data_IF_842042966763
#
_entry.id   IF_842042966763
#
_cell.length_a   1.000
_cell.length_b   1.000
_cell.length_c   1.000
_cell.angle_alpha   90.00
_cell.angle_beta   90.00
_cell.angle_gamma   90.00
#
_symmetry.space_group_name_H-M   'P 1'
#
loop_
_entity.id
_entity.type
_entity.pdbx_description
1 polymer ?
#
# COMPACT_ATOMS: atom_id res chain seq x y z
N UNK A 1 40.41 -17.24 1.14
CA UNK A 1 39.26 -17.09 1.03
C UNK A 1 38.62 -18.89 0.56
N UNK A 2 37.68 -19.22 1.04
CA UNK A 2 37.52 -20.85 0.77
C UNK A 2 36.64 -20.84 -0.22
N UNK A 3 36.13 -22.02 -1.17
CA UNK A 3 35.19 -21.71 -1.88
C UNK A 3 34.12 -22.10 -1.25
N UNK A 4 34.06 -22.72 0.05
CA UNK A 4 32.64 -22.91 1.45
C UNK A 4 32.13 -21.44 1.68
N UNK A 5 33.38 -20.55 1.82
CA UNK A 5 32.78 -19.13 2.41
C UNK A 5 32.14 -18.31 0.61
N UNK A 6 32.51 -18.31 -0.53
CA UNK A 6 32.15 -18.08 -1.91
C UNK A 6 30.66 -18.94 -1.76
N UNK A 7 30.27 -20.29 -1.61
CA UNK A 7 29.15 -20.72 -1.41
C UNK A 7 28.24 -20.91 -0.65
N UNK A 8 28.61 -20.19 0.39
CA UNK A 8 27.64 -19.78 1.84
C UNK A 8 26.97 -18.52 1.09
N UNK A 9 28.08 -17.17 1.16
CA UNK A 9 27.60 -16.11 0.79
C UNK A 9 26.45 -16.24 -0.49
N UNK A 10 26.69 -17.41 -1.57
CA UNK A 10 25.95 -17.34 -2.74
C UNK A 10 24.15 -18.11 -2.14
N UNK A 11 24.74 -19.03 -1.47
CA UNK A 11 23.31 -19.64 -1.04
C UNK A 11 22.70 -18.98 -0.14
N UNK A 12 23.34 -17.61 0.91
CA UNK A 12 22.07 -16.46 1.20
C UNK A 12 21.76 -15.95 0.47
N UNK A 13 22.27 -15.19 -0.76
CA UNK A 13 21.56 -14.75 -1.35
C UNK A 13 20.40 -15.01 -1.98
N UNK A 14 20.17 -16.06 -2.49
CA UNK A 14 18.94 -16.61 -2.95
C UNK A 14 17.88 -17.22 -2.36
N UNK A 15 16.98 -16.78 -1.55
CA UNK A 15 15.65 -17.26 -0.82
C UNK A 15 15.17 -18.75 -1.61
N UNK A 16 15.29 -18.94 -2.98
CA UNK A 16 14.43 -19.88 -3.32
C UNK A 16 14.68 -21.36 -2.83
N UNK A 17 16.23 -21.45 -2.76
CA UNK A 17 16.40 -22.60 -1.97
C UNK A 17 15.71 -23.44 -1.07
N UNK A 18 15.27 -22.14 0.23
CA UNK A 18 14.67 -22.16 1.57
C UNK A 18 12.95 -23.15 1.20
N UNK A 19 12.67 -22.27 -0.22
CA UNK A 19 11.02 -22.43 -0.44
C UNK A 19 10.91 -23.97 -0.82
N UNK A 20 12.05 -24.22 -1.81
CA UNK A 20 12.43 -25.39 -2.66
C UNK A 20 12.48 -27.26 -1.48
N UNK A 21 12.93 -26.30 -0.70
CA UNK A 21 13.23 -27.59 0.59
C UNK A 21 12.21 -27.11 1.51
N UNK A 22 11.89 -26.20 1.74
CA UNK A 22 10.34 -26.55 2.86
C UNK A 22 9.35 -26.80 2.31
N UNK A 23 8.89 -27.12 0.68
CA UNK A 23 8.30 -27.90 0.21
C UNK A 23 8.65 -29.05 -0.03
N UNK A 24 9.62 -29.55 -0.37
CA UNK A 24 10.35 -31.24 -0.55
C UNK A 24 10.20 -31.64 1.03
N UNK A 25 10.57 -31.32 1.91
CA UNK A 25 10.07 -32.05 3.79
C UNK A 25 8.94 -31.86 3.98
N UNK A 26 7.46 -30.84 3.23
CA UNK A 26 6.20 -31.32 3.15
C UNK A 26 5.85 -32.14 2.42
N UNK A 27 6.37 -32.45 1.10
CA UNK A 27 5.90 -33.01 0.26
C UNK A 27 6.06 -34.69 0.66
N UNK A 28 7.81 -34.56 1.05
CA UNK A 28 8.15 -36.16 1.98
C UNK A 28 7.30 -36.25 3.06
N UNK A 29 7.05 -35.64 3.81
CA UNK A 29 6.28 -35.91 5.51
C UNK A 29 4.86 -36.65 4.91
N UNK A 30 3.89 -35.89 3.64
CA UNK A 30 2.82 -36.87 2.74
C UNK A 30 3.09 -37.96 2.39
N UNK A 31 4.09 -37.86 1.24
CA UNK A 31 4.35 -39.38 1.16
C UNK A 31 4.68 -40.29 2.30
N UNK A 32 5.72 -40.00 2.89
CA UNK A 32 5.76 -41.27 4.28
C UNK A 32 4.44 -41.43 4.89
N UNK A 33 3.78 -40.74 5.18
CA UNK A 33 2.42 -41.02 5.89
C UNK A 33 1.81 -41.49 4.69
N UNK A 34 1.17 -41.56 3.73
CA UNK A 34 0.62 -42.74 3.04
C UNK A 34 1.56 -43.80 2.85
N UNK A 35 2.85 -44.04 2.67
CA UNK A 35 3.30 -45.44 2.74
C UNK A 35 2.80 -45.92 3.92
N UNK A 36 3.11 -45.26 5.56
CA UNK A 36 3.01 -45.93 6.44
C UNK A 36 1.34 -46.13 6.71
N UNK A 37 0.64 -45.42 6.24
CA UNK A 37 -1.20 -46.06 6.14
C UNK A 37 -0.75 -47.58 4.46
N UNK A 38 -0.45 -47.69 3.79
CA UNK A 38 0.03 -48.68 2.96
C UNK A 38 0.23 -49.88 3.70
N UNK A 39 0.96 -49.40 4.15
CA UNK A 39 2.07 -50.69 4.98
C UNK A 39 1.25 -51.42 6.47
N UNK A 40 -0.17 -50.58 7.29
CA UNK A 40 -0.73 -50.54 7.99
C UNK A 40 -1.72 -51.56 7.32
N UNK A 41 -2.30 -51.35 6.44
CA UNK A 41 -3.56 -51.74 5.36
C UNK A 41 -3.04 -53.16 5.11
N UNK A 42 -1.89 -53.65 4.98
CA UNK A 42 -1.44 -54.87 4.44
C UNK A 42 -1.23 -55.59 5.34
N UNK A 43 -1.12 -55.58 6.79
CA UNK A 43 -1.01 -56.58 8.28
C UNK A 43 -1.76 -57.22 8.66
N UNK A 44 -3.26 -56.50 8.39
CA UNK A 44 -4.87 -56.61 8.89
C UNK A 44 -5.19 -57.58 7.80
N UNK A 45 -4.63 -59.14 7.54
CA UNK A 45 -5.77 -59.76 6.88
C UNK A 45 -5.65 -60.95 7.42
N UNK A 46 -6.19 -61.34 8.45
CA UNK A 46 -6.30 -63.06 9.32
C UNK A 46 -6.95 -63.86 7.99
N UNK A 47 -6.60 -64.82 7.75
CA UNK A 47 -6.43 -65.42 6.88
C UNK A 47 -7.84 -66.32 7.45
N UNK A 48 -9.04 -67.07 6.62
CA UNK A 48 -9.97 -68.31 7.28
C UNK A 48 -9.24 -69.24 6.46
N UNK A 49 -9.10 -70.30 7.39
CA UNK A 49 -9.42 -71.45 6.99
C UNK A 49 -10.72 -72.03 7.42
N UNK A 50 -11.46 -72.06 6.74
CA UNK A 50 -13.03 -72.82 7.17
C UNK A 50 -13.30 -74.30 7.67
N UNK A 51 -14.58 -74.37 8.65
CA UNK A 51 -15.67 -76.06 8.37
C UNK A 51 -17.27 -75.61 8.14
N UNK A 52 -17.78 -76.60 8.57
CA UNK A 52 -18.84 -76.94 7.97
C UNK A 52 -20.14 -76.34 8.70
N UNK A 53 -21.30 -75.82 8.11
CA UNK A 53 -22.78 -76.19 8.25
C UNK A 53 -23.23 -76.50 9.92
N UNK A 54 -24.49 -75.49 9.97
CA UNK A 54 -25.73 -75.95 9.87
C UNK A 54 -26.54 -75.43 9.95
N UNK A 55 -28.24 -75.61 9.67
CA UNK A 55 -29.83 -74.74 9.29
C UNK A 55 -30.73 -74.35 10.87
N UNK A 56 -31.47 -73.02 10.34
CA UNK A 56 -32.21 -72.74 10.76
C UNK A 56 -32.49 -71.14 9.79
N UNK A 57 -33.44 -70.54 9.29
CA UNK A 57 -34.64 -70.90 9.38
C UNK A 57 -35.37 -69.98 9.94
N UNK A 58 -36.05 -69.18 9.78
CA UNK A 58 -37.54 -68.43 9.84
C UNK A 58 -37.57 -67.21 8.59
N UNK A 59 -39.19 -66.88 8.91
CA UNK A 59 -39.40 -66.14 7.57
C UNK A 59 -39.67 -64.68 8.21
N UNK A 60 -39.92 -63.69 7.68
CA UNK A 60 -40.27 -63.42 6.13
C UNK A 60 -41.04 -62.59 5.25
N UNK A 61 -41.82 -62.53 4.52
CA UNK A 61 -43.15 -61.42 3.66
C UNK A 61 -42.04 -59.82 2.77
N UNK A 62 -42.46 -59.75 2.15
CA UNK A 62 -42.30 -58.80 1.21
C UNK A 62 -44.02 -57.37 0.49
N UNK A 63 -43.53 -56.32 0.05
CA UNK A 63 -43.31 -56.31 -1.20
C UNK A 63 -42.33 -54.66 -2.23
N UNK A 64 -43.04 -54.03 -2.64
CA UNK A 64 -42.12 -53.50 -4.02
C UNK A 64 -42.22 -52.25 -4.49
N UNK A 65 -41.95 -51.91 -5.31
CA UNK A 65 -41.68 -51.68 -6.81
C UNK A 65 -40.62 -51.80 -7.68
N UNK A 66 -41.01 -51.85 -9.20
CA UNK A 66 -40.89 -50.99 -10.09
C UNK A 66 -39.95 -50.01 -10.21
N UNK A 67 -38.99 -49.26 -11.15
CA UNK A 67 -38.57 -49.40 -12.68
C UNK A 67 -37.35 -48.80 -13.04
N UNK A 68 -36.87 -48.87 -13.78
CA UNK A 68 -35.26 -48.19 -14.77
C UNK A 68 -35.61 -47.28 -15.13
N UNK A 69 -34.54 -46.39 -15.85
CA UNK A 69 -34.14 -45.64 -16.83
C UNK A 69 -32.68 -45.52 -17.70
N UNK A 70 -32.81 -45.59 -18.99
CA UNK A 70 -31.77 -45.95 -19.66
C UNK A 70 -30.42 -44.85 -19.96
N UNK A 71 -29.30 -45.73 -20.36
CA UNK A 71 -28.23 -45.04 -21.40
C UNK A 71 -28.66 -44.16 -21.76
N UNK A 72 -27.30 -42.94 -21.78
CA UNK A 72 -26.73 -41.74 -23.11
C UNK A 72 -25.16 -41.95 -23.28
N UNK A 73 -24.79 -42.08 -24.23
CA UNK A 73 -23.34 -42.31 -24.61
C UNK A 73 -22.90 -40.74 -25.80
N UNK A 74 -21.98 -39.98 -25.03
CA UNK A 74 -21.35 -39.25 -26.26
C UNK A 74 -19.93 -38.84 -26.26
N UNK A 75 -18.74 -38.53 -26.97
CA UNK A 75 -17.86 -38.99 -27.28
C UNK A 75 -16.85 -38.14 -26.88
N UNK A 76 -15.73 -38.22 -26.65
CA UNK A 76 -14.60 -37.28 -26.81
C UNK A 76 -13.97 -37.30 -28.67
N UNK A 77 -13.07 -36.22 -28.75
CA UNK A 77 -12.54 -35.98 -29.91
C UNK A 77 -11.74 -34.81 -29.55
N UNK A 78 -10.44 -34.82 -30.26
CA UNK A 78 -9.54 -33.99 -29.94
C UNK A 78 -8.87 -33.63 -31.60
N UNK A 79 -8.38 -32.62 -31.93
CA UNK A 79 -7.35 -31.96 -33.25
C UNK A 79 -6.26 -30.80 -32.73
N UNK A 80 -5.46 -30.39 -33.28
CA UNK A 80 -3.77 -30.39 -32.80
C UNK A 80 -2.95 -29.28 -33.12
N UNK A 81 -2.15 -29.59 -32.49
CA UNK A 81 -0.83 -28.62 -32.40
C UNK A 81 -0.85 -28.37 -34.23
N UNK A 82 -0.04 -26.63 -34.67
CA UNK A 82 0.42 -26.51 -35.35
C UNK A 82 1.58 -25.50 -35.16
N UNK A 83 2.78 -25.47 -35.87
CA UNK A 83 3.52 -24.47 -35.47
C UNK A 83 3.65 -23.03 -36.15
N UNK A 84 4.55 -22.06 -35.87
CA UNK A 84 4.90 -21.08 -35.90
C UNK A 84 6.08 -20.72 -36.82
N UNK A 85 6.38 -20.21 -38.20
CA UNK A 85 7.64 -20.49 -38.63
C UNK A 85 8.15 -18.46 -38.19
N UNK A 86 9.66 -18.43 -38.21
CA UNK A 86 10.60 -17.45 -37.86
C UNK A 86 10.77 -16.66 -38.96
N UNK A 87 9.83 -15.09 -39.03
CA UNK A 87 10.40 -13.91 -39.70
C UNK A 87 10.43 -12.76 -39.12
N UNK A 88 10.87 -12.07 -39.01
CA UNK A 88 12.57 -10.98 -39.43
C UNK A 88 12.49 -9.90 -40.11
N UNK A 89 12.50 -8.98 -39.62
CA UNK A 89 12.40 -7.31 -39.97
C UNK A 89 13.90 -6.52 -39.02
N UNK A 90 14.00 -5.66 -40.18
CA UNK A 90 15.55 -5.49 -40.36
C UNK A 90 14.56 -3.68 -39.83
N UNK A 91 15.30 -2.35 -39.58
CA UNK A 91 14.68 -1.35 -38.74
C UNK A 91 14.72 -0.36 -39.93
N UNK A 92 14.26 0.62 -39.83
CA UNK A 92 14.06 1.97 -40.59
C UNK A 92 14.07 3.23 -39.84
N UNK A 93 15.25 3.49 -40.39
CA UNK A 93 15.55 4.86 -39.49
C UNK A 93 14.42 6.59 -40.06
N UNK A 94 13.84 7.21 -39.41
CA UNK A 94 13.30 8.48 -39.99
C UNK A 94 14.50 9.28 -39.84
N UNK A 95 15.01 10.43 -40.39
CA UNK A 95 15.40 11.48 -40.19
C UNK A 95 14.35 12.44 -40.23
N UNK A 96 15.17 14.01 -38.87
CA UNK A 96 14.35 15.02 -38.91
C UNK A 96 14.88 15.77 -40.39
N UNK A 97 14.00 16.98 -40.65
CA UNK A 97 14.49 18.16 -40.84
C UNK A 97 13.16 19.54 -40.34
N UNK A 98 13.39 20.46 -40.51
CA UNK A 98 12.30 21.39 -39.33
C UNK A 98 12.36 22.88 -39.95
N UNK A 99 11.77 23.68 -39.02
CA UNK A 99 11.31 24.71 -39.32
C UNK A 99 10.41 25.46 -39.79
N UNK A 100 9.36 26.32 -39.72
CA UNK A 100 8.65 27.41 -39.19
C UNK A 100 7.61 27.97 -39.17
N UNK A 101 7.06 28.77 -37.94
CA UNK A 101 7.27 29.79 -37.87
C UNK A 101 6.84 31.16 -38.39
N UNK A 102 5.62 31.34 -37.78
CA UNK A 102 4.81 32.66 -38.10
C UNK A 102 3.62 32.59 -36.99
N UNK A 103 3.29 33.71 -36.41
CA UNK A 103 3.59 34.88 -35.88
C UNK A 103 2.66 36.08 -36.29
N UNK A 104 1.48 36.49 -35.71
CA UNK A 104 1.39 38.19 -35.77
C UNK A 104 0.04 38.31 -35.12
N UNK A 105 -0.14 39.48 -33.99
CA UNK A 105 -0.92 39.63 -33.11
C UNK A 105 -2.22 40.78 -33.94
N UNK A 106 -3.25 40.57 -33.90
CA UNK A 106 -4.34 42.11 -33.28
C UNK A 106 -5.52 41.45 -32.14
N UNK A 107 -6.23 42.46 -32.08
CA UNK A 107 -6.22 43.67 -30.73
C UNK A 107 -8.14 44.14 -31.17
N UNK A 108 -8.55 44.78 -30.05
CA UNK A 108 -9.75 45.21 -30.37
C UNK A 108 -11.04 44.73 -30.28
N UNK A 109 -12.30 44.95 -29.33
CA UNK A 109 -13.41 44.26 -29.46
C UNK A 109 -14.23 45.18 -28.54
N UNK A 110 -14.89 46.41 -28.35
CA UNK A 110 -15.46 46.73 -26.90
C UNK A 110 -17.05 47.31 -27.81
N UNK A 111 -18.01 46.56 -26.83
CA UNK A 111 -18.99 47.97 -26.98
C UNK A 111 -19.27 48.29 -25.33
N UNK A 112 -20.78 49.03 -25.50
CA UNK A 112 -21.66 49.32 -24.54
C UNK A 112 -22.75 48.32 -24.89
N UNK A 113 -23.42 47.93 -23.73
CA UNK A 113 -23.50 48.22 -22.30
C UNK A 113 -25.21 48.18 -22.12
N UNK A 114 -26.00 48.18 -21.08
CA UNK A 114 -27.40 48.49 -21.25
C UNK A 114 -27.72 48.27 -19.14
N UNK A 115 -28.70 48.96 -18.69
CA UNK A 115 -29.12 48.99 -17.42
C UNK A 115 -29.99 48.11 -16.68
N UNK A 116 -30.21 47.56 -15.64
CA UNK A 116 -31.04 47.07 -15.16
C UNK A 116 -30.72 47.76 -13.37
N UNK A 117 -31.91 47.69 -12.57
CA UNK A 117 -31.58 48.23 -11.22
C UNK A 117 -31.80 47.73 -10.08
N UNK A 118 -31.68 47.31 -8.71
CA UNK A 118 -32.28 46.40 -7.67
C UNK A 118 -32.81 45.52 -7.50
N UNK A 119 -32.24 44.66 -6.73
CA UNK A 119 -32.34 44.32 -5.44
C UNK A 119 -31.09 43.35 -4.84
N UNK A 120 -31.31 44.28 -3.53
CA UNK A 120 -29.99 44.32 -2.76
C UNK A 120 -30.25 43.10 -1.58
N UNK A 121 -29.69 41.96 -1.47
CA UNK A 121 -29.07 41.26 -0.18
C UNK A 121 -27.66 40.68 -0.37
N UNK A 122 -26.28 42.14 0.14
CA UNK A 122 -25.55 41.26 0.45
C UNK A 122 -24.82 40.81 1.27
N UNK A 123 -24.95 39.84 1.62
CA UNK A 123 -24.13 39.30 2.95
C UNK A 123 -22.91 39.08 2.47
N UNK A 124 -20.75 39.98 3.20
CA UNK A 124 -20.47 39.77 2.51
C UNK A 124 -19.66 38.15 2.78
N UNK A 125 -19.39 37.34 1.91
CA UNK A 125 -18.51 36.37 2.02
C UNK A 125 -17.47 36.57 2.25
N UNK A 126 -16.46 36.36 3.16
CA UNK A 126 -15.08 37.35 2.84
C UNK A 126 -14.13 35.52 2.25
N UNK A 127 -13.33 36.03 0.98
CA UNK A 127 -12.67 35.12 0.51
C UNK A 127 -11.65 34.86 1.11
N UNK A 128 -10.98 33.72 1.67
CA UNK A 128 -10.29 32.88 2.25
C UNK A 128 -8.49 33.77 1.73
N UNK A 129 -7.71 34.05 2.37
CA UNK A 129 -6.90 34.82 1.94
C UNK A 129 -5.26 33.29 1.83
N UNK A 130 -5.12 33.90 0.45
CA UNK A 130 -4.22 32.46 0.23
C UNK A 130 -2.87 32.30 1.45
N UNK A 131 -2.56 31.08 1.40
CA UNK A 131 -1.90 30.84 2.78
C UNK A 131 -0.27 31.15 2.39
N UNK A 132 0.24 31.53 1.49
CA UNK A 132 1.29 32.09 1.29
C UNK A 132 2.16 32.84 1.89
N UNK A 133 1.54 33.55 2.78
CA UNK A 133 2.27 34.47 3.73
C UNK A 133 2.14 33.79 5.37
N UNK A 134 2.36 33.07 5.69
CA UNK A 134 2.67 32.92 6.64
C UNK A 134 4.01 32.22 7.20
N UNK A 135 4.87 33.30 7.60
CA UNK A 135 6.56 33.02 7.86
C UNK A 135 6.28 31.97 9.29
N UNK A 136 6.84 31.51 9.41
CA UNK A 136 7.01 30.90 10.95
C UNK A 136 7.78 31.46 11.96
N UNK A 137 7.16 32.17 12.84
CA UNK A 137 8.21 32.50 13.93
C UNK A 137 8.92 31.61 15.05
N UNK A 138 10.26 31.93 14.94
CA UNK A 138 11.06 31.04 15.62
C UNK A 138 10.89 31.43 17.27
N UNK A 139 9.89 30.89 18.29
CA UNK A 139 9.71 30.62 19.09
C UNK A 139 8.84 29.57 18.98
N UNK A 140 9.09 28.69 20.58
CA UNK A 140 8.13 27.24 20.77
C UNK A 140 6.68 27.38 21.06
N UNK A 141 6.65 26.05 21.28
CA UNK A 141 5.27 25.24 21.33
C UNK A 141 3.85 26.17 20.48
N UNK A 142 3.83 24.95 19.64
CA UNK A 142 2.69 24.65 18.53
C UNK A 142 1.28 24.45 18.57
N UNK A 143 0.50 24.13 20.18
CA UNK A 143 -0.50 23.57 20.30
C UNK A 143 -1.47 24.37 19.73
N UNK A 144 -1.58 26.09 19.72
CA UNK A 144 -2.72 27.02 19.24
C UNK A 144 -2.25 27.27 17.68
N UNK A 145 -1.24 26.77 17.06
CA UNK A 145 -1.60 27.07 15.53
C UNK A 145 -1.79 25.53 14.99
N UNK A 146 -2.09 24.47 16.00
CA UNK A 146 -2.32 23.57 14.77
C UNK A 146 -4.10 23.74 15.33
N UNK A 147 -3.97 23.97 16.35
CA UNK A 147 -5.61 24.27 16.22
C UNK A 147 -6.27 25.74 15.39
N UNK A 148 -5.75 26.45 15.39
CA UNK A 148 -6.18 27.47 14.63
C UNK A 148 -6.41 27.19 13.20
N UNK A 149 -4.94 26.15 12.73
CA UNK A 149 -5.15 25.81 11.09
C UNK A 149 -6.27 24.83 11.12
N UNK A 150 -6.58 23.82 12.37
CA UNK A 150 -7.98 22.93 11.83
C UNK A 150 -9.13 23.84 11.96
N UNK A 151 -9.10 25.04 12.50
CA UNK A 151 -10.82 25.67 13.20
C UNK A 151 -10.29 26.36 11.57
N UNK A 152 -9.59 26.90 11.07
CA UNK A 152 -9.50 27.94 9.54
C UNK A 152 -9.95 26.63 8.45
N UNK A 153 -9.63 26.13 8.29
CA UNK A 153 -9.83 24.70 7.25
C UNK A 153 -11.60 23.77 7.77
N UNK A 154 -12.00 23.95 8.47
CA UNK A 154 -12.98 23.18 9.12
C UNK A 154 -12.33 21.64 8.72
N UNK A 155 -11.66 21.26 9.14
CA UNK A 155 -11.05 19.89 9.84
C UNK A 155 -11.95 19.20 10.80
N UNK A 156 -12.52 17.97 10.37
CA UNK A 156 -13.22 17.24 12.00
C UNK A 156 -12.32 17.25 12.93
N UNK A 157 -12.81 17.34 14.20
CA UNK A 157 -11.83 17.52 15.62
C UNK A 157 -11.27 16.32 15.80
N UNK A 158 -11.31 15.26 14.99
CA UNK A 158 -10.53 14.53 15.38
C UNK A 158 -9.32 13.94 14.30
N UNK A 159 -8.95 15.22 13.82
CA UNK A 159 -7.85 15.74 12.75
C UNK A 159 -6.77 15.80 14.05
N UNK A 160 -5.49 15.16 14.33
CA UNK A 160 -4.64 15.63 15.33
C UNK A 160 -3.20 16.00 14.16
N UNK A 161 -3.14 17.14 14.16
CA UNK A 161 -1.85 17.67 13.15
C UNK A 161 -0.92 17.92 14.33
N UNK A 162 0.05 17.53 14.15
CA UNK A 162 1.10 17.87 15.62
C UNK A 162 2.41 18.62 14.33
N UNK A 163 3.16 19.03 15.41
CA UNK A 163 4.56 19.96 14.74
C UNK A 163 5.12 18.96 14.18
N UNK A 164 6.18 19.35 12.98
CA UNK A 164 6.98 18.78 12.28
C UNK A 164 8.28 18.63 12.74
N UNK A 165 8.78 19.51 14.03
CA UNK A 165 9.50 19.66 14.79
C UNK A 165 9.52 18.47 16.03
N UNK A 166 10.88 18.31 16.55
CA UNK A 166 10.70 17.43 17.98
C UNK A 166 10.41 18.28 18.99
N UNK A 167 9.76 18.27 19.80
CA UNK A 167 9.15 18.76 20.89
C UNK A 167 10.67 19.26 21.87
N UNK A 168 10.69 20.77 22.50
CA UNK A 168 11.40 20.96 23.72
C UNK A 168 11.23 19.70 24.41
N UNK A 169 12.36 19.56 25.21
CA UNK A 169 12.64 18.51 26.22
C UNK A 169 12.18 16.99 25.69
N UNK A 170 11.29 16.85 24.68
CA UNK A 170 12.27 15.65 24.34
C UNK A 170 13.29 14.93 23.69
N UNK A 171 14.36 15.60 23.34
CA UNK A 171 15.65 15.57 23.25
C UNK A 171 16.14 14.59 24.26
N UNK A 172 15.31 14.65 25.56
CA UNK A 172 16.27 12.98 26.11
C UNK A 172 15.61 11.85 25.97
N UNK A 173 14.85 11.62 24.80
CA UNK A 173 14.79 10.11 24.19
C UNK A 173 15.84 9.86 23.26
N UNK A 174 16.36 8.92 23.80
CA UNK A 174 17.60 8.35 23.44
C UNK A 174 16.91 7.53 21.71
N UNK A 175 17.05 8.26 20.75
CA UNK A 175 16.21 7.93 19.52
C UNK A 175 17.71 7.47 18.82
N UNK A 176 17.65 6.62 18.27
CA UNK A 176 18.84 5.92 17.25
C UNK A 176 18.61 6.58 15.76
N UNK A 177 19.76 7.58 15.36
CA UNK A 177 19.48 7.63 13.57
C UNK A 177 20.81 7.24 12.52
N UNK A 178 20.87 7.11 11.48
CA UNK A 178 21.09 7.02 10.77
C UNK A 178 21.27 7.83 9.48
N UNK A 179 22.46 7.90 8.36
CA UNK A 179 22.15 8.39 6.97
C UNK A 179 20.84 7.83 6.33
N UNK A 180 20.22 8.45 5.36
CA UNK A 180 19.49 8.14 5.23
C UNK A 180 19.69 7.30 3.60
N UNK A 181 19.71 6.36 3.38
CA UNK A 181 20.20 5.37 2.43
C UNK A 181 19.80 6.09 0.74
N UNK A 182 20.68 6.28 -0.20
CA UNK A 182 19.99 6.79 -1.53
C UNK A 182 19.80 8.05 -1.35
N UNK A 183 19.62 9.06 -0.51
CA UNK A 183 18.56 10.51 -0.25
C UNK A 183 19.17 11.08 -1.52
N UNK A 184 17.99 11.56 -1.96
CA UNK A 184 18.13 12.87 -3.30
C UNK A 184 19.14 14.27 -2.51
N UNK A 185 19.33 13.99 -1.10
CA UNK A 185 20.29 15.28 -0.83
C UNK A 185 21.15 14.47 0.46
N UNK A 186 22.31 15.24 0.55
CA UNK A 186 22.80 14.61 1.47
C UNK A 186 22.84 15.39 2.67
N UNK A 187 23.21 14.35 3.18
CA UNK A 187 22.91 15.13 5.46
C UNK A 187 22.05 14.27 5.49
N UNK A 188 20.73 14.23 4.81
CA UNK A 188 19.60 13.63 5.30
C UNK A 188 19.64 12.33 6.39
N UNK A 189 18.78 12.65 7.56
CA UNK A 189 19.22 11.53 8.77
C UNK A 189 17.82 10.77 8.49
N UNK A 190 17.57 9.29 9.16
CA UNK A 190 16.31 8.96 9.55
C UNK A 190 16.17 8.34 10.94
N UNK A 191 15.55 8.18 11.42
CA UNK A 191 15.50 7.26 12.91
C UNK A 191 15.09 6.12 12.77
N UNK A 192 15.64 5.53 13.41
CA UNK A 192 15.51 3.50 13.41
C UNK A 192 15.20 3.69 14.96
N UNK A 193 14.55 2.08 14.79
CA UNK A 193 14.28 0.89 16.17
C UNK A 193 15.77 0.76 16.64
N UNK A 194 16.07 0.02 17.79
CA UNK A 194 17.14 -1.18 17.93
C UNK A 194 16.39 -2.43 16.71
N UNK A 195 17.43 -3.53 16.51
CA UNK A 195 16.80 -4.02 15.40
C UNK A 195 16.02 -5.77 16.19
N UNK A 196 16.68 -5.40 17.69
CA UNK A 196 15.50 -6.47 18.52
C UNK A 196 14.12 -6.21 18.18
N UNK A 197 13.55 -4.93 18.41
CA UNK A 197 12.54 -4.33 17.89
C UNK A 197 11.95 -3.99 16.84
N UNK A 198 12.85 -4.34 15.94
CA UNK A 198 12.51 -3.99 14.64
C UNK A 198 13.84 -4.45 13.23
N UNK A 199 13.34 -5.81 13.11
CA UNK A 199 15.07 -6.08 12.07
C UNK A 199 14.61 -6.02 10.57
N UNK A 200 13.37 -5.55 10.25
CA UNK A 200 12.79 -5.52 8.79
C UNK A 200 13.37 -3.97 7.97
N UNK A 201 12.80 -2.71 8.59
CA UNK A 201 12.71 -1.59 8.15
C UNK A 201 13.93 -1.11 9.00
N UNK A 202 13.96 -0.91 10.25
CA UNK A 202 15.15 -0.44 10.74
C UNK A 202 16.63 -1.22 10.22
N UNK A 203 16.34 -2.65 10.50
CA UNK A 203 17.67 -3.77 9.62
C UNK A 203 17.41 -3.16 8.61
N UNK A 204 17.37 -2.61 7.25
CA UNK A 204 17.41 -2.21 6.23
C UNK A 204 18.25 -1.48 6.07
N UNK A 205 17.84 -0.01 6.81
CA UNK A 205 18.29 1.13 6.84
C UNK A 205 19.62 1.18 7.82
N UNK A 206 20.03 0.51 8.78
CA UNK A 206 21.21 0.57 9.60
C UNK A 206 22.22 -0.35 8.61
N UNK A 207 21.24 -1.34 7.87
CA UNK A 207 22.46 -1.83 6.68
C UNK A 207 23.09 -0.82 5.70
N UNK A 208 22.38 0.38 5.46
CA UNK A 208 22.22 1.51 4.40
C UNK A 208 21.90 0.76 3.17
N UNK A 209 20.24 0.66 3.60
CA UNK A 209 19.86 -0.39 2.26
C UNK A 209 18.35 0.75 2.36
N UNK A 210 17.72 0.90 1.22
CA UNK A 210 16.50 1.56 1.68
C UNK A 210 15.56 -0.17 1.34
N UNK A 211 14.12 0.27 2.46
CA UNK A 211 13.18 -0.54 2.45
C UNK A 211 11.98 -0.56 1.34
N UNK A 212 12.02 -1.31 0.83
CA UNK A 212 10.89 -1.13 -0.30
C UNK A 212 11.96 -0.26 -1.65
N UNK A 213 13.46 -0.48 -1.83
CA UNK A 213 13.78 0.38 -2.50
C UNK A 213 13.17 0.81 -3.89
N UNK A 214 13.20 0.08 -4.92
CA UNK A 214 11.99 0.00 -6.03
C UNK A 214 10.86 0.86 -5.94
N UNK A 215 10.25 0.33 -4.97
CA UNK A 215 9.08 1.54 -4.60
C UNK A 215 9.75 2.79 -4.48
N UNK A 216 10.32 3.22 -3.56
CA UNK A 216 10.82 4.26 -3.14
C UNK A 216 11.33 5.04 -4.49
N UNK A 217 12.16 4.39 -5.07
CA UNK A 217 12.90 4.72 -6.60
C UNK A 217 11.60 5.11 -7.61
N UNK A 218 10.53 4.33 -7.65
CA UNK A 218 9.22 4.71 -8.58
C UNK A 218 9.00 5.69 -8.18
N UNK A 219 8.38 6.08 -6.99
CA UNK A 219 8.31 7.10 -6.42
C UNK A 219 8.78 8.52 -6.81
N UNK A 220 9.91 8.31 -6.45
CA UNK A 220 10.87 9.21 -6.84
C UNK A 220 11.04 9.72 -7.88
N UNK A 221 10.73 8.90 -9.05
CA UNK A 221 10.43 9.04 -10.39
C UNK A 221 9.10 9.59 -10.94
N UNK A 222 8.32 9.31 -10.22
CA UNK A 222 7.15 9.79 -10.64
C UNK A 222 6.88 11.18 -10.26
N UNK A 223 7.63 11.84 -8.80
CA UNK A 223 7.86 12.64 -8.44
C UNK A 223 8.86 14.00 -9.03
N UNK A 224 9.60 13.39 -9.82
CA UNK A 224 10.71 13.84 -11.05
C UNK A 224 9.85 14.44 -12.00
N UNK A 225 9.07 13.80 -12.96
CA UNK A 225 8.29 13.74 -14.07
C UNK A 225 7.10 14.43 -13.76
N UNK A 226 6.61 15.02 -12.59
CA UNK A 226 5.42 16.00 -12.15
C UNK A 226 5.72 16.66 -11.06
N UNK A 227 6.57 17.79 -11.32
CA UNK A 227 7.02 18.54 -10.22
C UNK A 227 6.27 19.39 -9.34
N UNK A 228 4.74 19.35 -10.05
CA UNK A 228 3.42 20.02 -9.75
C UNK A 228 3.19 18.88 -8.45
N UNK A 229 3.26 17.49 -8.28
CA UNK A 229 2.98 16.29 -7.25
C UNK A 229 3.84 16.77 -5.58
N UNK A 230 3.05 16.50 -4.98
CA UNK A 230 3.62 16.51 -3.57
C UNK A 230 3.19 15.34 -3.22
N UNK A 231 3.61 14.31 -2.07
CA UNK A 231 3.59 13.38 -1.21
C UNK A 231 2.17 12.99 -0.24
N UNK A 232 1.38 12.42 -0.83
CA UNK A 232 0.68 11.76 0.98
C UNK A 232 1.23 10.61 0.88
N UNK A 233 1.45 10.69 2.04
CA UNK A 233 2.12 9.27 2.68
C UNK A 233 1.30 8.78 4.27
N UNK A 234 1.05 7.71 3.59
CA UNK A 234 -0.47 7.07 4.55
C UNK A 234 0.23 5.79 5.35
N UNK A 235 0.20 5.85 6.31
CA UNK A 235 1.37 4.87 6.82
C UNK A 235 2.56 4.74 6.76
N UNK A 236 2.88 6.29 6.92
CA UNK A 236 4.26 6.86 7.10
C UNK A 236 5.52 6.07 8.17
N UNK A 237 4.99 5.65 8.74
CA UNK A 237 6.01 4.47 9.66
C UNK A 237 7.35 5.72 10.29
N UNK A 238 8.36 4.91 10.18
CA UNK A 238 9.47 5.99 10.24
C UNK A 238 9.88 7.18 9.67
N UNK A 239 8.97 7.47 8.52
CA UNK A 239 9.37 8.80 7.96
C UNK A 239 9.49 8.43 6.68
N UNK A 240 10.01 6.92 6.01
CA UNK A 240 10.80 6.66 5.17
C UNK A 240 10.43 7.27 3.54
N UNK A 241 9.14 6.97 2.94
CA UNK A 241 9.17 8.12 2.17
C UNK A 241 8.72 9.47 2.27
N UNK A 242 8.24 9.78 2.86
CA UNK A 242 8.03 11.08 3.55
C UNK A 242 9.50 12.02 3.30
N UNK A 243 10.41 11.53 4.33
CA UNK A 243 11.78 12.05 4.56
C UNK A 243 12.54 12.10 2.71
N UNK A 244 12.33 11.38 2.10
CA UNK A 244 12.48 10.78 0.93
C UNK A 244 12.20 11.52 -0.16
N UNK A 245 11.06 11.90 -0.28
CA UNK A 245 10.40 13.03 -1.23
C UNK A 245 10.66 14.42 -0.52
N UNK A 246 10.47 14.79 1.01
CA UNK A 246 11.29 15.96 1.56
C UNK A 246 12.46 16.29 1.13
N UNK A 247 13.58 15.53 1.61
CA UNK A 247 14.51 15.51 0.62
C UNK A 247 15.04 16.18 -1.40
N UNK A 248 13.98 15.71 -1.72
CA UNK A 248 13.31 16.20 -3.27
C UNK A 248 13.52 17.81 -3.17
N UNK A 249 12.90 18.32 -2.15
CA UNK A 249 12.30 19.31 -1.98
C UNK A 249 10.76 19.60 -1.97
N UNK A 250 10.09 18.40 -2.36
CA UNK A 250 8.53 18.26 -2.14
C UNK A 250 7.97 18.82 -1.00
N UNK A 251 6.72 18.67 -1.11
CA UNK A 251 5.76 19.08 0.26
C UNK A 251 5.37 17.11 0.55
N UNK A 252 5.22 17.48 1.55
CA UNK A 252 4.35 16.03 1.98
C UNK A 252 3.72 16.36 2.89
N UNK A 253 2.00 15.39 3.02
CA UNK A 253 1.09 15.25 4.08
C UNK A 253 1.80 13.82 4.57
N UNK A 254 1.96 13.59 5.60
CA UNK A 254 2.36 12.25 6.16
C UNK A 254 1.20 11.88 7.20
N UNK A 255 0.80 10.53 7.53
CA UNK A 255 -0.18 9.90 8.39
C UNK A 255 0.52 8.54 8.94
N UNK A 256 0.46 8.93 10.13
CA UNK A 256 1.17 7.85 11.02
C UNK A 256 0.36 7.91 12.55
N UNK A 257 -0.11 6.29 12.79
CA UNK A 257 -0.70 6.18 14.42
C UNK A 257 0.06 6.15 15.31
N UNK A 258 0.95 5.96 15.50
CA UNK A 258 1.87 5.44 16.45
C UNK A 258 3.03 6.87 16.60
N UNK A 259 2.29 7.24 18.20
CA UNK A 259 3.04 8.23 18.52
C UNK A 259 4.69 8.04 18.88
N UNK A 260 5.27 6.70 18.75
CA UNK A 260 7.25 6.97 19.03
C UNK A 260 7.43 6.74 17.50
N UNK A 261 6.72 6.26 16.50
CA UNK A 261 6.92 6.34 14.89
C UNK A 261 7.08 7.92 14.62
N UNK A 262 5.67 8.67 14.96
CA UNK A 262 5.62 10.04 14.90
C UNK A 262 6.95 10.61 15.23
N UNK A 263 7.40 10.62 16.60
CA UNK A 263 8.42 11.27 17.18
C UNK A 263 9.89 11.05 16.40
N UNK A 264 9.91 9.77 16.11
CA UNK A 264 11.07 8.92 15.27
C UNK A 264 10.90 10.46 13.67
N UNK A 265 9.68 10.54 12.73
CA UNK A 265 9.80 11.24 12.08
C UNK A 265 10.17 12.67 12.14
N UNK A 266 9.42 13.26 13.63
CA UNK A 266 10.00 14.66 14.05
C UNK A 266 11.25 14.60 14.24
N UNK A 267 12.52 13.68 15.22
CA UNK A 267 13.24 13.94 15.05
C UNK A 267 14.21 14.07 13.34
N UNK A 268 13.73 13.00 12.57
CA UNK A 268 14.58 13.01 11.30
C UNK A 268 14.15 14.29 10.93
N UNK A 269 13.39 14.51 10.78
CA UNK A 269 12.84 15.94 10.18
C UNK A 269 14.08 16.99 10.66
N UNK A 270 14.09 16.84 12.08
CA UNK A 270 14.68 17.87 12.62
C UNK A 270 16.05 18.11 12.26
N UNK A 271 16.62 16.99 12.51
CA UNK A 271 18.10 16.66 12.49
C UNK A 271 18.15 16.99 10.77
N UNK A 272 17.26 17.11 9.88
CA UNK A 272 17.77 16.65 8.55
C UNK A 272 17.41 18.29 7.88
N UNK A 273 16.67 19.67 8.92
CA UNK A 273 16.58 20.28 8.82
C UNK A 273 15.09 20.58 7.35
N UNK A 274 13.79 19.51 7.66
CA UNK A 274 13.39 19.26 6.53
C UNK A 274 11.71 19.13 7.27
N UNK A 275 12.07 19.58 8.70
CA UNK A 275 10.37 19.80 9.28
C UNK A 275 9.34 20.94 7.91
N UNK A 276 10.12 22.22 7.46
CA UNK A 276 9.30 23.11 7.01
C UNK A 276 8.94 22.20 5.47
N UNK A 277 9.04 20.92 4.89
CA UNK A 277 7.85 20.07 4.01
C UNK A 277 7.01 19.21 4.62
N UNK A 278 6.95 19.00 5.55
CA UNK A 278 6.13 17.95 6.02
C UNK A 278 5.15 18.51 7.49
N UNK A 279 3.90 18.04 6.71
CA UNK A 279 2.80 18.71 7.72
C UNK A 279 2.69 16.70 8.27
N UNK A 280 2.50 16.58 9.61
CA UNK A 280 2.10 15.04 10.23
C UNK A 280 0.65 15.28 10.56
N UNK A 281 0.01 14.07 10.42
CA UNK A 281 -0.83 13.69 10.90
C UNK A 281 -0.68 12.73 11.81
N UNK A 282 -1.21 12.36 13.43
CA UNK A 282 -0.97 11.51 14.21
C UNK A 282 -2.56 11.19 14.66
N UNK A 283 -2.96 10.25 13.77
CA UNK A 283 -4.01 9.24 13.25
C UNK A 283 -3.84 7.66 13.34
N UNK A 284 -4.94 7.05 12.96
CA UNK A 284 -5.36 6.02 11.84
C UNK A 284 -6.01 6.12 11.05
N UNK A 285 -5.85 5.52 9.98
CA UNK A 285 -6.92 5.91 8.75
C UNK A 285 -8.07 4.21 9.06
N UNK A 286 -9.26 4.89 8.98
CA UNK A 286 -10.16 3.69 8.86
C UNK A 286 -11.55 4.23 8.09
N UNK A 287 -12.59 2.99 8.36
CA UNK A 287 -14.19 3.71 7.69
C UNK A 287 -14.79 4.68 8.41
N UNK A 288 -14.13 4.72 10.03
CA UNK A 288 -15.12 5.44 10.99
C UNK A 288 -14.42 6.25 12.08
N UNK A 289 -15.08 7.47 12.42
CA UNK A 289 -14.33 8.23 13.65
C UNK A 289 -14.59 6.98 14.78
N UNK A 290 -13.41 6.39 15.78
CA UNK A 290 -13.60 5.45 16.42
C UNK A 290 -12.09 5.23 17.01
N UNK A 291 -12.33 5.29 18.85
CA UNK A 291 -10.89 4.49 19.22
C UNK A 291 -10.51 2.95 19.04
N UNK A 292 -9.04 2.75 18.27
CA UNK A 292 -9.05 1.25 18.28
C UNK A 292 -7.92 0.68 18.85
N UNK A 293 -7.31 -0.17 19.16
CA UNK A 293 -5.97 -0.17 19.83
C UNK A 293 -5.15 -1.33 18.84
N UNK A 294 -3.92 -1.02 18.84
CA UNK A 294 -2.46 -1.72 17.86
C UNK A 294 -2.90 -2.80 18.30
N UNK A 295 -1.83 -3.79 17.40
CA UNK A 295 -1.48 -4.90 17.73
C UNK A 295 -0.19 -4.89 17.07
N UNK A 296 0.90 -5.52 18.05
CA UNK A 296 2.89 -4.93 17.34
C UNK A 296 2.70 -6.46 17.15
N UNK A 297 3.74 -6.85 15.79
CA UNK A 297 4.08 -8.03 15.21
C UNK A 297 5.70 -7.80 16.08
N UNK A 298 5.86 -9.02 16.14
CA UNK A 298 7.85 -9.98 16.75
C UNK A 298 8.70 -9.42 16.20
N UNK A 299 9.25 -8.50 16.34
CA UNK A 299 10.83 -7.81 16.18
C UNK A 299 10.39 -7.25 14.21
N UNK A 300 8.99 -6.51 14.42
CA UNK A 300 8.26 -6.34 13.19
C UNK A 300 7.63 -4.94 13.68
N UNK A 301 8.00 -3.65 14.08
CA UNK A 301 7.37 -2.40 14.69
C UNK A 301 6.78 -2.20 13.00
N UNK A 302 7.38 -2.14 11.91
CA UNK A 302 6.81 -1.77 10.61
C UNK A 302 5.45 -2.67 10.09
N UNK A 303 5.65 -3.42 11.03
CA UNK A 303 4.25 -4.61 10.93
C UNK A 303 3.14 -4.05 12.02
N UNK A 304 3.23 -3.22 12.17
CA UNK A 304 2.29 -2.70 13.60
C UNK A 304 0.60 -2.01 12.69
N UNK A 305 -0.20 -3.01 13.35
CA UNK A 305 -1.59 -2.89 12.93
C UNK A 305 -3.04 -2.46 13.34
N UNK A 306 -4.10 -2.43 13.07
CA UNK A 306 -5.26 -2.06 13.93
C UNK A 306 -5.75 -3.38 14.47
N UNK A 307 -6.26 -3.25 15.32
CA UNK A 307 -7.20 -5.03 16.19
C UNK A 307 -8.42 -4.54 15.45
N UNK A 308 -8.45 -5.31 14.32
CA UNK A 308 -9.56 -4.91 13.36
C UNK A 308 -10.38 -6.57 13.19
N UNK A 309 -10.28 -7.21 14.53
CA UNK A 309 -10.76 -8.52 14.98
C UNK A 309 -10.08 -10.18 13.63
N UNK A 310 -9.48 -9.47 13.00
CA UNK A 310 -8.77 -9.99 11.85
C UNK A 310 -7.38 -10.94 12.71
N UNK A 311 -7.31 -12.23 12.69
CA UNK A 311 -6.18 -12.74 13.44
C UNK A 311 -5.30 -12.75 12.90
N UNK A 312 -4.05 -12.84 13.43
CA UNK A 312 -2.26 -12.74 12.86
C UNK A 312 -1.59 -13.84 13.58
N UNK A 313 -0.89 -14.56 12.90
CA UNK A 313 -0.02 -15.17 13.99
C UNK A 313 1.64 -14.25 14.16
N UNK A 314 2.55 -14.72 14.71
CA UNK A 314 3.55 -13.56 15.17
C UNK A 314 3.08 -12.33 16.41
N UNK A 315 2.01 -12.17 16.61
CA UNK A 315 1.88 -10.78 17.85
C UNK A 315 2.84 -10.93 18.94
N UNK A 316 3.33 -9.33 19.00
CA UNK A 316 4.12 -9.39 20.51
C UNK A 316 3.06 -8.95 21.27
N UNK A 317 2.56 -9.96 21.87
CA UNK A 317 1.61 -9.90 23.22
C UNK A 317 2.32 -9.37 24.77
N UNK A 318 3.94 -9.08 24.14
CA UNK A 318 5.02 -8.34 25.85
C UNK A 318 4.60 -7.27 25.67
N UNK A 319 4.47 -6.18 24.28
CA UNK A 319 4.08 -4.91 24.19
C UNK A 319 2.64 -4.51 23.97
N UNK A 320 2.85 -3.51 25.34
CA UNK A 320 1.21 -3.06 25.39
C UNK A 320 0.37 -2.20 24.37
N UNK A 321 -0.84 -2.75 24.03
CA UNK A 321 -1.48 -1.82 22.62
C UNK A 321 -1.47 -0.64 23.07
N UNK A 322 -1.79 0.04 21.79
CA UNK A 322 -1.23 1.82 22.09
C UNK A 322 -2.88 1.97 21.07
N UNK A 323 -4.14 2.41 22.36
CA UNK A 323 -5.18 3.59 21.79
C UNK A 323 -4.67 4.39 20.61
N UNK A 324 -5.02 4.33 19.77
CA UNK A 324 -5.25 5.19 18.75
C UNK A 324 -6.66 5.98 17.78
N UNK A 325 -6.83 6.76 17.98
CA UNK A 325 -8.02 7.52 17.01
C UNK A 325 -8.12 7.63 15.53
N UNK A 326 -8.47 6.75 15.14
CA UNK A 326 -9.33 7.08 13.38
C UNK A 326 -9.80 8.09 13.63
N UNK A 327 -9.72 8.26 12.09
CA UNK A 327 -10.33 9.56 11.05
C UNK A 327 -10.42 8.83 9.17
N UNK A 328 -11.53 8.99 9.04
CA UNK A 328 -11.45 8.87 7.79
C UNK A 328 -10.59 9.46 6.59
N UNK A 329 -10.25 9.31 5.59
CA UNK A 329 -9.43 9.54 4.42
C UNK A 329 -10.17 11.06 4.22
N UNK A 330 -11.48 11.18 4.39
CA UNK A 330 -12.16 12.18 3.74
C UNK A 330 -12.27 13.26 4.41
N UNK A 331 -11.66 13.10 6.13
CA UNK A 331 -11.13 14.33 6.38
C UNK A 331 -9.77 15.01 6.16
N UNK A 332 -9.33 14.41 5.10
CA UNK A 332 -7.91 15.04 4.88
C UNK A 332 -8.01 15.43 4.12
N UNK A 333 -9.28 15.95 3.22
CA UNK A 333 -9.30 16.82 2.14
C UNK A 333 -9.09 18.26 2.26
N UNK A 334 -9.49 18.83 2.96
CA UNK A 334 -9.07 20.71 3.02
C UNK A 334 -7.88 20.73 3.38
N UNK A 335 -7.00 19.68 4.19
CA UNK A 335 -5.55 19.74 3.76
C UNK A 335 -4.94 19.63 2.39
N UNK A 336 -5.51 19.06 1.49
CA UNK A 336 -5.19 18.99 0.05
C UNK A 336 -5.91 19.35 -1.21
N UNK A 337 -7.29 20.21 -0.93
CA UNK A 337 -7.99 20.53 -1.55
C UNK A 337 -7.38 21.79 -2.99
N UNK A 338 -7.40 21.14 -3.88
CA UNK A 338 -6.93 21.94 -5.33
C UNK A 338 -5.25 21.43 -5.41
N UNK A 339 -4.53 20.39 -4.55
CA UNK A 339 -3.15 19.79 -4.86
C UNK A 339 -3.20 18.84 -6.01
N UNK A 340 -2.23 18.52 -6.55
CA UNK A 340 -2.16 17.22 -7.30
C UNK A 340 -0.99 16.18 -5.92
N UNK A 341 -1.44 15.03 -6.29
CA UNK A 341 -0.94 14.16 -5.34
C UNK A 341 -0.47 13.14 -6.01
N UNK A 342 0.66 12.68 -5.16
CA UNK A 342 1.17 10.62 -5.27
C UNK A 342 0.76 10.49 -3.96
N UNK A 343 -0.23 9.23 -3.94
CA UNK A 343 -0.60 8.84 -2.73
C UNK A 343 0.44 7.17 -2.43
N UNK A 344 0.74 7.03 -1.69
CA UNK A 344 1.43 6.07 -0.91
C UNK A 344 0.27 4.95 0.24
N UNK A 345 -0.13 4.15 0.07
CA UNK A 345 -1.15 3.86 0.95
C UNK A 345 -0.46 1.86 1.32
N UNK A 346 0.21 2.52 2.70
CA UNK A 346 0.53 0.99 3.20
C UNK A 346 0.01 0.94 4.76
N UNK A 347 -1.18 1.06 5.40
CA UNK A 347 -1.34 0.60 6.65
C UNK A 347 -1.92 -0.38 7.19
N UNK A 348 -1.02 -1.67 6.89
CA UNK A 348 -1.40 -2.84 7.45
C UNK A 348 -2.05 -3.49 7.46
N UNK A 349 -3.03 -3.91 6.44
CA UNK A 349 -4.20 -4.46 5.77
C UNK A 349 -5.42 -3.41 5.62
N UNK A 350 -5.26 -2.19 6.28
CA UNK A 350 -6.55 -1.18 6.65
C UNK A 350 -7.30 -0.16 5.83
N UNK A 351 -6.05 -0.72 4.30
CA UNK A 351 -7.10 0.13 2.86
C UNK A 351 -8.15 -0.20 2.83
N UNK A 352 -8.43 -0.93 2.37
CA UNK A 352 -9.52 -1.45 2.24
C UNK A 352 -11.08 -0.82 3.27
N UNK A 353 -10.57 -0.40 4.46
CA UNK A 353 -11.11 0.09 5.11
C UNK A 353 -10.75 1.76 5.34
N UNK A 354 -9.81 2.32 4.81
CA UNK A 354 -9.77 3.76 4.99
C UNK A 354 -10.32 4.18 3.12
N UNK A 355 -10.46 3.66 2.28
CA UNK A 355 -11.18 4.03 1.33
C UNK A 355 -12.70 3.73 1.55
N UNK A 356 -13.15 2.78 2.16
CA UNK A 356 -14.50 2.81 2.22
C UNK A 356 -14.93 4.37 3.12
N UNK A 357 -13.77 5.45 3.25
CA UNK A 357 -14.51 6.37 3.72
C UNK A 357 -13.64 7.59 2.82
N UNK A 358 -13.47 7.17 1.66
CA UNK A 358 -12.35 8.32 0.67
C UNK A 358 -13.48 9.03 -0.38
N UNK A 359 -14.48 8.77 -0.44
CA UNK A 359 -15.80 9.50 -1.36
C UNK A 359 -15.40 11.29 -1.88
N UNK A 360 -15.00 11.61 -0.94
CA UNK A 360 -15.07 12.92 -0.66
C UNK A 360 -13.80 13.14 -1.19
N UNK A 361 -13.07 12.93 -0.51
CA UNK A 361 -11.36 12.40 -1.02
C UNK A 361 -11.09 12.44 -2.85
N UNK A 362 -11.34 11.16 -2.81
CA UNK A 362 -11.57 11.20 -4.71
C UNK A 362 -11.74 11.86 -5.49
N UNK A 363 -12.84 12.51 -4.91
CA UNK A 363 -13.68 13.46 -5.84
C UNK A 363 -12.96 14.77 -5.88
N UNK A 364 -12.63 15.77 -4.35
CA UNK A 364 -12.15 16.95 -4.35
C UNK A 364 -10.43 16.80 -4.74
N UNK A 365 -9.46 16.36 -4.26
CA UNK A 365 -8.49 16.02 -4.51
C UNK A 365 -7.78 15.17 -5.75
N UNK A 366 -6.33 15.91 -6.38
CA UNK A 366 -6.46 15.65 -7.97
C UNK A 366 -5.08 14.74 -7.50
N UNK A 367 -5.88 13.38 -6.76
CA UNK A 367 -4.97 12.19 -6.30
C UNK A 367 -4.31 11.70 -8.46
N UNK A 368 -3.12 11.54 -8.66
CA UNK A 368 -2.91 11.59 -9.69
C UNK A 368 -2.31 9.39 -9.97
N UNK A 369 -1.75 9.30 -9.07
CA UNK A 369 -1.13 7.42 -8.41
C UNK A 369 -1.25 7.36 -7.59
N UNK A 370 -2.13 5.99 -7.25
CA UNK A 370 -1.49 5.65 -5.92
C UNK A 370 -0.83 4.35 -6.02
N UNK A 371 -0.18 4.07 -5.04
CA UNK A 371 1.20 3.46 -4.89
C UNK A 371 0.14 2.46 -3.59
N UNK A 372 -0.16 1.05 -3.46
CA UNK A 372 -0.58 0.45 -3.04
C UNK A 372 0.39 -0.68 -2.13
N UNK A 373 0.60 -1.09 -0.98
CA UNK A 373 1.36 -2.18 -0.51
C UNK A 373 -0.02 -3.38 -0.79
N UNK A 374 0.69 -4.90 -1.31
CA UNK A 374 -0.72 -5.87 -1.52
C UNK A 374 -0.38 -7.47 -1.19
N UNK A 375 1.00 -7.31 -0.03
CA UNK A 375 0.74 -8.73 0.65
C UNK A 375 -0.22 -8.92 1.36
N UNK A 376 -0.47 -10.49 2.04
CA UNK A 376 -1.11 -10.56 2.86
C UNK A 376 -2.83 -10.27 3.35
N UNK A 377 -3.48 -9.82 2.07
CA UNK A 377 -4.65 -9.50 1.77
C UNK A 377 -5.53 -10.69 1.02
N UNK A 378 -6.71 -10.36 1.96
CA UNK A 378 -8.13 -11.70 0.82
C UNK A 378 -8.00 -11.56 -0.61
N UNK A 379 -8.43 -12.28 -0.89
CA UNK A 379 -9.74 -11.70 -2.72
C UNK A 379 -10.55 -10.65 -2.18
N UNK A 380 -11.24 -10.98 -1.04
CA UNK A 380 -12.08 -9.71 -0.94
C UNK A 380 -11.71 -8.50 -0.48
N UNK A 381 -10.46 -8.17 -0.02
CA UNK A 381 -9.70 -6.80 0.74
C UNK A 381 -9.48 -6.29 -0.29
N UNK A 382 -9.01 -7.45 -1.11
CA UNK A 382 -8.45 -6.80 -2.63
C UNK A 382 -9.03 -6.63 -3.85
N UNK A 383 -10.62 -7.10 -4.09
CA UNK A 383 -11.58 -6.68 -5.15
C UNK A 383 -11.92 -4.92 -3.94
N UNK A 384 -12.42 -5.31 -2.98
CA UNK A 384 -13.09 -3.76 -2.38
C UNK A 384 -12.07 -2.78 -2.70
N UNK A 385 -10.98 -2.74 -2.53
CA UNK A 385 -9.84 -1.80 -3.14
C UNK A 385 -10.36 -1.73 -4.64
N UNK A 386 -10.16 -2.66 -5.51
CA UNK A 386 -10.15 -2.94 -6.74
C UNK A 386 -11.49 -2.05 -7.26
N UNK A 387 -12.81 -2.39 -6.77
CA UNK A 387 -14.02 -1.59 -7.09
C UNK A 387 -14.13 -0.20 -6.94
N UNK A 388 -13.66 -0.38 -5.84
CA UNK A 388 -13.50 1.41 -5.34
C UNK A 388 -12.10 2.37 -6.48
N UNK A 389 -11.34 1.60 -6.62
CA UNK A 389 -10.72 2.74 -7.58
C UNK A 389 -11.22 2.46 -8.77
N UNK A 390 -11.50 1.46 -9.55
CA UNK A 390 -12.38 1.70 -10.83
C UNK A 390 -13.35 2.39 -10.57
N UNK A 391 -13.96 2.78 -9.32
CA UNK A 391 -15.43 3.67 -9.41
C UNK A 391 -14.84 4.62 -9.40
N UNK A 392 -13.74 5.13 -8.94
CA UNK A 392 -13.45 6.32 -9.06
C UNK A 392 -12.27 6.70 -9.92
N UNK A 393 -12.60 6.18 -11.34
CA UNK A 393 -11.86 6.23 -12.54
C UNK A 393 -10.01 6.00 -12.69
N UNK A 394 -9.93 5.07 -11.68
CA UNK A 394 -8.45 4.22 -11.90
C UNK A 394 -8.39 3.09 -12.72
N UNK A 395 -6.90 2.79 -13.19
CA UNK A 395 -6.76 1.88 -14.05
C UNK A 395 -5.39 1.05 -13.28
N UNK A 396 -5.41 0.00 -12.58
CA UNK A 396 -4.75 -1.04 -12.40
C UNK A 396 -3.04 -1.20 -13.27
N UNK A 397 -1.86 -0.67 -12.82
CA UNK A 397 -0.69 -0.81 -13.79
C UNK A 397 0.16 -1.31 -13.26
N UNK A 398 1.24 -1.83 -13.93
CA UNK A 398 2.63 -2.24 -13.18
C UNK A 398 3.61 -1.15 -13.17
N UNK A 399 3.38 0.35 -13.38
CA UNK A 399 3.94 1.21 -13.49
C UNK A 399 3.36 2.55 -12.60
N UNK A 400 4.24 3.22 -12.29
CA UNK A 400 3.65 4.62 -11.86
C UNK A 400 3.87 5.88 -12.85
N UNK A 401 4.59 5.38 -13.74
CA UNK A 401 4.69 6.45 -14.91
C UNK A 401 3.99 6.32 -15.74
N UNK A 402 3.99 5.40 -16.26
CA UNK A 402 2.89 5.20 -17.84
C UNK A 402 2.14 3.81 -17.36
N UNK A 403 0.83 3.72 -18.56
CA UNK A 403 -0.26 2.71 -18.24
C UNK A 403 0.00 1.33 -19.09
N UNK A 404 0.81 0.56 -18.06
CA UNK A 404 1.18 -0.81 -18.00
C UNK A 404 0.44 -2.05 -17.81
N UNK A 405 -0.96 -2.62 -18.38
CA UNK A 405 -2.19 -2.85 -17.76
C UNK A 405 -1.47 -4.53 -16.90
N UNK A 406 -2.37 -4.60 -16.44
CA UNK A 406 -2.19 -5.87 -15.25
C UNK A 406 -3.44 -6.75 -15.54
N UNK A 407 -2.90 -8.00 -16.33
CA UNK A 407 -3.89 -9.02 -17.44
C UNK A 407 -4.62 -9.37 -16.62
N UNK A 408 -4.67 -9.66 -15.09
CA UNK A 408 -5.10 -10.56 -14.45
C UNK A 408 -5.15 -10.06 -12.74
N UNK A 409 -6.31 -9.58 -11.93
CA UNK A 409 -6.26 -9.23 -10.69
C UNK A 409 -6.25 -10.20 -10.10
N UNK A 410 -5.78 -11.42 -9.41
CA UNK A 410 -5.77 -12.83 -9.16
C UNK A 410 -4.28 -12.57 -8.99
N UNK A 411 -3.52 -12.06 -9.53
CA UNK A 411 -2.21 -11.82 -9.33
C UNK A 411 -1.33 -10.83 -8.70
N UNK A 412 -2.17 -9.71 -8.37
CA UNK A 412 -1.58 -8.71 -7.63
C UNK A 412 -0.87 -9.06 -6.77
N UNK A 413 -1.44 -9.88 -6.44
CA UNK A 413 -0.63 -10.99 -4.64
C UNK A 413 1.13 -11.33 -4.92
N UNK A 414 1.28 -10.98 -6.05
CA UNK A 414 3.05 -11.67 -6.29
C UNK A 414 3.58 -10.34 -7.31
N UNK A 415 2.74 -9.24 -7.65
CA UNK A 415 3.93 -7.67 -8.09
C UNK A 415 2.77 -6.37 -7.56
N UNK A 416 3.90 -5.69 -7.48
CA UNK A 416 3.84 -4.09 -7.50
C UNK A 416 2.87 -3.79 -8.38
N UNK A 417 1.83 -2.93 -7.54
CA UNK A 417 0.69 -2.44 -8.23
C UNK A 417 0.43 -1.07 -8.39
N UNK A 418 0.41 -0.41 -9.15
CA UNK A 418 -0.41 1.17 -9.18
C UNK A 418 -1.75 1.47 -9.55
N UNK A 419 -2.31 2.45 -9.01
CA UNK A 419 -3.50 2.64 -9.78
C UNK A 419 -3.16 3.97 -10.05
N UNK A 420 -3.64 3.95 -11.50
CA UNK A 420 -3.30 5.41 -12.07
C UNK A 420 -4.57 5.98 -12.52
N UNK A 421 -4.82 7.41 -12.31
CA UNK A 421 -5.71 8.07 -12.38
C UNK A 421 -6.09 7.99 -14.07
N UNK A 422 -7.56 7.59 -14.60
CA UNK A 422 -7.40 7.56 -16.27
C UNK A 422 -7.26 8.77 -17.01
N UNK A 423 -7.68 9.74 -16.41
CA UNK A 423 -7.84 11.18 -17.40
C UNK A 423 -6.28 11.89 -17.21
N UNK A 424 -5.52 11.48 -16.13
CA UNK A 424 -3.66 11.68 -15.95
C UNK A 424 -3.51 10.93 -17.22
N UNK A 425 -3.81 9.79 -17.30
CA UNK A 425 -2.48 8.94 -18.55
C UNK A 425 -3.19 8.80 -19.83
N UNK A 426 -4.27 9.25 -19.97
CA UNK A 426 -4.76 9.32 -21.62
C UNK A 426 -5.51 7.57 -21.77
N UNK A 427 -6.17 7.18 -20.46
CA UNK A 427 -6.49 5.70 -20.49
C UNK A 427 -8.06 5.73 -20.77
N UNK A 428 -8.44 5.06 -21.79
CA UNK A 428 -9.66 4.39 -22.08
C UNK A 428 -10.31 3.75 -20.53
#
# INVERSE_FOLDING_TARGET
MDVIDIFQDYCYRYNILRIIVMNLRAKVKVILAMCGVLVCAYLVLPGRSGQTSTRHLDTGVHPSQNQPVHQAVILKNGIPQQGFPQQGLQGMNFQQDPRLNQGNSRQDGKPQGENSQNIAVVSKAETPKPISNIQPSADGDQPEISALIASQLGLHPDVKIVSSMLPNGAASVKIDCVPLPKSPRAGVSICVYPTIEDKWVSGSLRMNQLWEEDLVLAMQRALQADPSMMLLDLGSNLGLYALFAAAMGRSVLAVEMLPTNVMMIQKSLTLSKLSGKVLIVNNALYRDHRTLQTRFMSQNIGGSRLNTSKVYENIDNSRPAVSVRTICLDDLSPLLKGKTVYMKIDIENSEHHALACANTFFTEVNVKIVQIEWLHRTPEESRLISDFMSHHGYALSKSALSYSPLADSSRIAKADAYFLKKSAFSIS
#
